data_IF_175380327645
#
_entry.id   IF_175380327645
#
_cell.length_a   1.000
_cell.length_b   1.000
_cell.length_c   1.000
_cell.angle_alpha   90.00
_cell.angle_beta   90.00
_cell.angle_gamma   90.00
#
_symmetry.space_group_name_H-M   'P 1'
#
loop_
_entity.id
_entity.type
_entity.pdbx_description
1 polymer ?
#
# COMPACT_ATOMS: atom_id res chain seq x y z
N UNK A 1 10.82 -3.77 2.48
CA UNK A 1 11.56 -2.71 3.61
C UNK A 1 12.54 -1.78 2.73
N UNK A 2 12.67 -0.74 2.91
CA UNK A 2 14.59 0.06 2.29
C UNK A 2 15.50 -0.51 2.84
N UNK A 3 16.77 -0.62 2.27
CA UNK A 3 17.51 -1.53 2.81
C UNK A 3 18.36 -0.09 3.91
N UNK A 4 18.39 1.24 3.06
CA UNK A 4 18.81 2.52 4.03
C UNK A 4 17.86 3.23 4.72
N UNK A 5 17.32 2.87 5.98
CA UNK A 5 15.83 3.44 6.50
C UNK A 5 16.30 5.02 6.60
N UNK A 6 17.60 5.80 6.80
CA UNK A 6 18.34 6.91 6.89
C UNK A 6 18.18 7.68 5.67
N UNK A 7 18.39 7.11 4.44
CA UNK A 7 18.97 7.80 3.48
C UNK A 7 17.60 8.93 2.97
N UNK A 8 18.74 10.05 2.87
CA UNK A 8 17.89 11.31 2.35
C UNK A 8 17.03 10.90 1.04
N UNK A 9 15.93 11.29 -0.03
CA UNK A 9 15.21 11.19 -1.50
C UNK A 9 16.59 12.26 -1.58
N UNK A 10 17.15 12.67 -1.82
CA UNK A 10 18.40 13.09 -2.27
C UNK A 10 19.35 12.07 -2.63
N UNK A 11 19.33 11.11 -2.10
CA UNK A 11 20.58 10.40 -1.67
C UNK A 11 20.23 8.43 -2.95
N UNK A 12 19.12 8.90 -2.74
CA UNK A 12 18.25 7.62 -3.13
C UNK A 12 18.20 8.02 -4.66
N UNK A 13 18.66 9.13 -5.38
CA UNK A 13 18.70 9.64 -6.53
C UNK A 13 19.92 9.80 -7.23
N UNK A 14 20.06 8.82 -8.48
CA UNK A 14 21.20 8.73 -9.19
C UNK A 14 21.60 9.49 -9.68
N UNK A 15 22.82 10.46 -9.25
CA UNK A 15 22.55 11.62 -10.55
C UNK A 15 23.96 11.85 -11.77
N UNK A 16 24.58 10.22 -11.55
CA UNK A 16 25.84 9.30 -12.45
C UNK A 16 24.88 9.20 -13.62
N UNK A 17 23.57 9.30 -13.98
CA UNK A 17 23.46 8.44 -15.04
C UNK A 17 22.25 9.44 -15.90
N UNK A 18 22.53 10.59 -17.28
CA UNK A 18 21.81 11.21 -17.48
C UNK A 18 20.32 12.27 -16.82
N UNK A 19 19.15 11.77 -17.44
CA UNK A 19 18.22 12.61 -16.99
C UNK A 19 18.17 12.33 -14.93
N UNK A 20 18.90 11.50 -14.19
CA UNK A 20 18.67 11.08 -13.07
C UNK A 20 17.66 9.65 -13.40
N UNK A 21 18.17 8.70 -12.13
CA UNK A 21 16.92 7.55 -11.84
C UNK A 21 17.35 7.10 -10.25
N UNK A 22 16.00 6.62 -9.85
CA UNK A 22 15.32 6.11 -8.61
C UNK A 22 16.40 5.02 -8.18
N UNK A 23 17.28 5.06 -7.31
CA UNK A 23 18.00 3.66 -6.65
C UNK A 23 17.61 3.35 -5.84
N UNK A 24 16.71 2.50 -5.62
CA UNK A 24 15.79 2.20 -4.56
C UNK A 24 16.06 0.30 -4.37
N UNK A 25 17.04 0.43 -3.20
CA UNK A 25 17.48 -0.84 -2.59
C UNK A 25 16.20 -1.90 -1.64
N UNK A 26 16.05 -2.77 -1.85
CA UNK A 26 15.19 -3.34 -1.33
C UNK A 26 15.80 -4.36 -0.11
N UNK A 27 15.23 -4.88 1.07
CA UNK A 27 15.92 -5.34 1.31
C UNK A 27 15.33 -7.30 1.12
N UNK A 28 14.89 -7.54 0.20
CA UNK A 28 14.45 -8.73 -0.28
C UNK A 28 13.21 -8.68 -1.54
N UNK A 29 13.78 -9.55 -1.92
CA UNK A 29 12.54 -9.99 -3.15
C UNK A 29 11.28 -9.90 -3.29
N UNK A 30 10.60 -9.93 -3.96
CA UNK A 30 9.74 -9.07 -4.84
C UNK A 30 8.71 -10.51 -4.54
N UNK A 31 7.59 -10.78 -4.51
CA UNK A 31 6.83 -11.93 -4.42
C UNK A 31 5.29 -11.56 -5.57
N UNK A 32 5.40 -12.13 -6.72
CA UNK A 32 4.64 -12.27 -7.78
C UNK A 32 3.59 -10.61 -7.99
N UNK A 33 2.72 -11.20 -6.73
CA UNK A 33 1.65 -10.31 -6.17
C UNK A 33 1.86 -9.07 -5.67
N UNK A 34 3.41 -8.34 -5.52
CA UNK A 34 3.42 -7.32 -4.95
C UNK A 34 4.56 -6.34 -6.54
N UNK A 35 4.16 -7.30 -7.65
CA UNK A 35 5.30 -6.73 -8.65
C UNK A 35 4.53 -5.43 -9.19
N UNK A 36 2.93 -5.86 -9.64
CA UNK A 36 2.13 -4.67 -10.08
C UNK A 36 2.02 -3.45 -9.30
N UNK A 37 2.43 -3.65 -7.79
CA UNK A 37 2.10 -2.73 -7.33
C UNK A 37 3.59 -1.42 -7.03
N UNK A 38 4.91 -2.47 -6.95
CA UNK A 38 5.98 -2.04 -7.33
C UNK A 38 6.45 -1.11 -8.39
N UNK A 39 5.91 -2.04 -9.53
CA UNK A 39 5.52 -1.38 -11.03
C UNK A 39 5.21 -0.22 -11.08
N UNK A 40 3.53 0.12 -10.85
CA UNK A 40 3.20 1.23 -10.39
C UNK A 40 3.77 2.14 -9.92
N UNK A 41 4.50 2.45 -8.45
CA UNK A 41 5.46 2.95 -7.76
C UNK A 41 6.65 3.71 -8.71
N UNK A 42 7.28 2.76 -9.34
CA UNK A 42 8.14 2.85 -10.36
C UNK A 42 7.87 3.37 -11.34
N UNK A 43 6.46 3.40 -11.74
CA UNK A 43 6.49 4.45 -13.19
C UNK A 43 6.44 6.15 -12.72
N UNK A 44 5.60 6.10 -11.44
CA UNK A 44 4.84 7.35 -10.52
C UNK A 44 6.34 7.49 -10.25
N UNK A 45 7.58 7.29 -10.26
CA UNK A 45 8.71 7.81 -9.41
C UNK A 45 9.42 8.49 -10.72
N UNK A 46 9.33 7.82 -11.96
CA UNK A 46 10.26 7.68 -13.00
C UNK A 46 9.34 9.12 -13.73
N UNK A 47 8.12 9.41 -13.64
CA UNK A 47 7.69 10.86 -14.15
C UNK A 47 8.03 11.90 -13.35
N UNK A 48 8.71 11.77 -12.10
CA UNK A 48 9.06 12.88 -10.79
C UNK A 48 10.63 13.22 -10.84
N UNK A 49 11.24 14.15 -12.13
CA UNK A 49 12.19 14.72 -11.55
C UNK A 49 12.76 15.38 -10.33
N UNK A 50 13.49 15.02 -10.19
CA UNK A 50 14.10 16.04 -8.74
C UNK A 50 14.89 17.19 -9.72
N UNK A 51 14.18 18.18 -10.22
CA UNK A 51 14.31 19.53 -10.55
C UNK A 51 15.82 20.18 -9.16
N UNK A 52 17.12 19.79 -9.71
CA UNK A 52 17.97 20.73 -9.27
C UNK A 52 18.09 22.24 -9.58
N UNK A 53 17.28 22.74 -8.76
CA UNK A 53 16.79 24.14 -8.38
C UNK A 53 16.56 24.55 -7.16
N UNK A 54 17.74 25.18 -7.31
CA UNK A 54 17.99 26.22 -5.90
C UNK A 54 16.59 26.37 -5.10
N UNK A 55 16.64 26.26 -3.68
CA UNK A 55 15.66 26.59 -2.61
C UNK A 55 14.02 26.18 -2.80
N UNK A 56 13.95 25.32 -3.47
CA UNK A 56 12.62 24.31 -3.83
C UNK A 56 12.66 23.62 -2.60
N UNK A 57 12.41 23.82 -1.35
CA UNK A 57 12.31 22.75 0.26
C UNK A 57 10.60 22.76 -0.20
N UNK A 58 10.30 21.35 -0.16
CA UNK A 58 8.88 20.64 0.10
C UNK A 58 8.69 20.95 1.49
N UNK A 59 8.40 22.15 1.61
CA UNK A 59 7.97 22.55 2.57
C UNK A 59 6.56 22.55 3.56
N UNK A 60 6.43 20.88 3.34
CA UNK A 60 5.43 20.72 4.76
C UNK A 60 6.11 20.04 6.20
N UNK A 61 6.59 21.15 6.78
CA UNK A 61 6.93 20.55 7.95
C UNK A 61 7.99 22.10 8.34
N UNK A 62 7.75 22.21 8.92
CA UNK A 62 8.52 23.79 9.58
C UNK A 62 9.92 22.53 10.24
N UNK A 63 11.29 23.31 9.73
CA UNK A 63 12.49 22.74 10.34
C UNK A 63 12.90 21.56 9.20
N UNK A 64 12.79 22.43 8.00
CA UNK A 64 14.13 22.36 7.07
C UNK A 64 14.63 21.03 6.58
N UNK A 65 14.26 20.31 6.81
CA UNK A 65 14.91 18.23 6.31
C UNK A 65 13.51 17.47 6.22
N UNK A 66 12.74 17.49 4.97
CA UNK A 66 11.94 16.45 4.50
C UNK A 66 12.36 14.73 4.94
N UNK A 67 12.42 13.80 6.17
CA UNK A 67 12.90 13.15 6.11
C UNK A 67 11.91 11.77 5.50
N UNK A 68 12.27 10.80 5.41
CA UNK A 68 11.76 9.36 4.83
C UNK A 68 10.57 9.14 6.26
N UNK A 69 10.86 9.52 7.23
CA UNK A 69 9.95 9.74 8.09
C UNK A 69 8.45 10.55 7.91
N UNK A 70 8.51 11.59 7.90
CA UNK A 70 7.32 12.98 7.47
C UNK A 70 7.09 12.13 6.04
N UNK A 71 7.67 11.57 5.12
CA UNK A 71 6.91 11.00 3.95
C UNK A 71 6.44 9.96 4.26
N UNK A 72 6.38 8.94 5.18
CA UNK A 72 6.07 7.91 5.36
C UNK A 72 4.53 8.72 6.47
N UNK A 73 4.73 9.04 7.44
CA UNK A 73 3.39 9.91 7.90
C UNK A 73 2.49 10.63 6.99
N UNK A 74 2.96 11.58 6.01
CA UNK A 74 2.10 11.68 5.19
C UNK A 74 1.56 10.69 4.46
N UNK A 75 2.01 9.69 4.01
CA UNK A 75 1.02 8.86 3.23
C UNK A 75 0.16 7.75 4.55
N UNK A 76 0.44 7.53 5.31
CA UNK A 76 0.01 6.69 6.63
C UNK A 76 -1.23 7.90 6.73
N UNK A 77 -1.13 9.02 6.84
CA UNK A 77 -2.16 9.97 7.34
C UNK A 77 -3.46 9.79 6.28
N UNK A 78 -2.42 10.03 5.07
CA UNK A 78 -3.51 10.33 4.03
C UNK A 78 -4.71 8.81 3.95
N UNK A 79 -3.82 7.52 4.10
CA UNK A 79 -4.51 6.18 3.70
C UNK A 79 -5.11 6.14 5.69
N UNK A 80 -5.47 7.02 6.13
CA UNK A 80 -6.15 6.74 7.78
C UNK A 80 -7.92 6.58 7.71
N UNK A 81 -8.41 5.47 7.15
CA UNK A 81 -9.48 5.43 7.28
C UNK A 81 -9.39 4.42 8.60
N UNK A 82 -9.71 5.23 9.95
CA UNK A 82 -9.96 4.98 11.17
C UNK A 82 -10.49 3.78 11.36
N UNK A 83 -9.47 2.45 11.40
CA UNK A 83 -9.38 1.06 11.61
C UNK A 83 -9.63 0.69 13.07
N UNK A 84 -10.71 0.24 13.00
CA UNK A 84 -11.62 -0.06 14.55
C UNK A 84 -10.94 -1.12 14.75
N UNK A 85 -9.17 -0.94 15.42
CA UNK A 85 -8.84 -2.05 15.99
C UNK A 85 -9.24 -2.46 17.36
N UNK A 86 -9.99 -1.70 18.53
CA UNK A 86 -10.30 -2.06 19.50
C UNK A 86 -11.44 -3.32 19.34
N UNK A 87 -12.18 -3.03 18.03
CA UNK A 87 -13.25 -4.12 17.85
C UNK A 87 -12.98 -5.39 17.34
N UNK A 88 -11.74 -5.71 16.97
CA UNK A 88 -10.89 -6.94 15.84
C UNK A 88 -9.86 -7.47 17.11
N UNK A 89 -9.49 -6.85 17.83
CA UNK A 89 -8.10 -7.42 18.59
C UNK A 89 -9.07 -7.47 19.91
N UNK A 90 -9.84 -8.49 20.14
CA UNK A 90 -10.23 -8.44 21.33
C UNK A 90 -9.66 -9.91 22.30
N UNK A 91 -9.22 -9.58 23.59
CA UNK A 91 -8.82 -11.21 24.48
C UNK A 91 -9.08 -12.34 24.13
N UNK A 92 -10.54 -12.55 24.21
CA UNK A 92 -11.54 -13.58 24.34
C UNK A 92 -11.20 -14.20 22.93
N UNK A 93 -11.07 -12.97 21.80
CA UNK A 93 -11.34 -14.02 20.55
C UNK A 93 -10.27 -14.54 20.10
N UNK A 94 -10.31 -15.98 19.44
CA UNK A 94 -9.10 -16.55 18.80
C UNK A 94 -8.67 -15.74 17.61
N UNK A 95 -7.05 -16.08 17.55
CA UNK A 95 -6.20 -14.99 16.92
C UNK A 95 -6.59 -15.34 15.05
N UNK A 96 -6.95 -16.49 15.09
CA UNK A 96 -7.82 -16.82 13.41
C UNK A 96 -8.88 -16.07 13.24
N UNK A 97 -9.95 -15.74 14.07
CA UNK A 97 -11.04 -15.42 14.17
C UNK A 97 -10.62 -13.46 14.10
N UNK A 98 -10.07 -12.63 14.95
CA UNK A 98 -9.31 -11.77 14.75
C UNK A 98 -8.27 -11.29 13.31
N UNK A 99 -8.11 -12.05 12.76
CA UNK A 99 -6.94 -12.07 11.47
C UNK A 99 -7.80 -12.19 10.33
N UNK A 100 -8.95 -13.12 10.58
CA UNK A 100 -10.24 -12.80 9.28
C UNK A 100 -10.63 -11.50 9.35
N UNK A 101 -11.37 -11.40 10.53
CA UNK A 101 -11.62 -9.92 10.89
C UNK A 101 -10.91 -8.73 10.31
N UNK A 102 -9.91 -8.77 10.48
CA UNK A 102 -9.23 -7.52 10.51
C UNK A 102 -9.04 -7.68 8.76
N UNK A 103 -8.83 -8.91 8.06
CA UNK A 103 -8.81 -8.95 6.31
C UNK A 103 -10.16 -8.75 5.91
N UNK A 104 -11.03 -9.26 6.72
CA UNK A 104 -12.79 -8.49 6.16
C UNK A 104 -13.44 -6.82 6.25
N UNK A 105 -12.20 -6.45 7.09
CA UNK A 105 -12.47 -4.64 7.65
C UNK A 105 -11.79 -4.13 6.22
N UNK A 106 -10.41 -4.51 6.04
CA UNK A 106 -9.83 -4.03 4.64
C UNK A 106 -10.76 -4.73 3.76
N UNK A 107 -11.45 -5.25 3.53
CA UNK A 107 -11.91 -5.64 2.48
C UNK A 107 -11.34 -6.76 1.59
N UNK A 108 -10.32 -7.29 2.16
CA UNK A 108 -8.90 -8.34 1.46
C UNK A 108 -9.18 -10.12 1.81
N UNK A 109 -10.53 -10.26 2.33
CA UNK A 109 -10.59 -11.79 2.23
C UNK A 109 -10.87 -12.35 1.01
N UNK A 110 -10.64 -13.69 0.66
CA UNK A 110 -10.79 -14.08 -0.87
C UNK A 110 -12.11 -14.72 -1.24
N UNK A 111 -12.69 -13.43 -1.88
CA UNK A 111 -13.96 -13.13 -2.24
C UNK A 111 -14.14 -13.83 -3.74
N UNK A 112 -14.67 -14.04 -4.66
CA UNK A 112 -14.78 -14.65 -6.20
C UNK A 112 -14.21 -13.03 -6.31
N UNK A 113 -15.25 -11.67 -6.22
CA UNK A 113 -14.57 -11.04 -7.31
C UNK A 113 -13.39 -10.25 -6.82
N UNK A 114 -12.39 -10.89 -5.78
CA UNK A 114 -11.08 -10.36 -5.93
C UNK A 114 -9.90 -11.76 -6.58
N UNK A 115 -10.43 -12.72 -6.67
CA UNK A 115 -10.08 -13.60 -7.20
C UNK A 115 -10.07 -13.48 -8.97
N UNK A 116 -11.15 -12.66 -8.88
CA UNK A 116 -11.03 -12.64 -10.89
C UNK A 116 -10.35 -11.11 -10.60
N UNK A 117 -10.14 -10.28 -9.86
CA UNK A 117 -9.31 -9.17 -9.79
C UNK A 117 -7.76 -9.69 -10.02
N UNK A 118 -7.91 -10.67 -9.19
CA UNK A 118 -6.56 -11.62 -9.44
C UNK A 118 -5.97 -12.37 -10.79
N UNK A 119 -7.02 -12.33 -11.73
CA UNK A 119 -6.98 -13.15 -13.50
C UNK A 119 -7.32 -14.23 -12.90
N UNK A 120 -8.25 -14.81 -12.10
CA UNK A 120 -8.82 -16.11 -12.31
C UNK A 120 -10.01 -16.00 -13.12
N UNK A 121 -10.52 -17.04 -13.70
CA UNK A 121 -11.71 -17.26 -14.77
C UNK A 121 -12.72 -17.76 -14.21
N UNK A 122 -13.85 -17.71 -14.13
CA UNK A 122 -15.31 -18.20 -13.54
C UNK A 122 -16.49 -17.02 -13.17
N UNK A 123 -17.60 -17.91 -13.05
CA UNK A 123 -18.41 -16.70 -13.29
C UNK A 123 -18.75 -16.50 -11.32
N UNK A 124 -18.51 -15.19 -11.59
CA UNK A 124 -19.01 -14.61 -10.00
C UNK A 124 -20.34 -14.50 -9.53
N UNK A 125 -20.76 -15.49 -8.60
CA UNK A 125 -21.68 -15.76 -8.01
C UNK A 125 -22.02 -16.16 -6.78
N UNK A 126 -22.70 -15.35 -5.73
CA UNK A 126 -23.05 -15.58 -4.14
C UNK A 126 -23.48 -16.79 -3.96
N UNK A 127 -22.50 -17.70 -3.33
CA UNK A 127 -23.16 -19.32 -3.15
C UNK A 127 -24.20 -19.31 -1.91
N UNK A 128 -24.61 -18.01 -1.31
CA UNK A 128 -25.34 -17.94 -0.49
C UNK A 128 -27.11 -17.15 -0.91
N UNK A 129 -26.95 -16.27 -1.98
CA UNK A 129 -28.15 -15.65 -2.35
C UNK A 129 -28.81 -16.16 -3.67
N UNK A 130 -27.19 -16.79 -4.40
CA UNK A 130 -27.60 -17.34 -5.61
C UNK A 130 -27.88 -16.19 -6.82
N UNK A 131 -28.42 -15.24 -6.35
CA UNK A 131 -28.14 -13.34 -6.88
C UNK A 131 -27.61 -12.90 -7.71
N UNK A 132 -26.62 -12.39 -6.60
CA UNK A 132 -25.60 -11.84 -6.63
C UNK A 132 -24.17 -12.01 -6.74
N UNK A 133 -23.42 -11.15 -7.40
CA UNK A 133 -22.01 -11.26 -6.75
C UNK A 133 -21.59 -11.26 -5.96
N UNK A 134 -20.31 -12.44 -5.75
CA UNK A 134 -19.99 -12.49 -4.13
C UNK A 134 -18.75 -11.52 -4.27
N UNK A 135 -19.12 -10.42 -3.23
CA UNK A 135 -17.91 -9.83 -2.51
C UNK A 135 -18.00 -9.61 -1.01
N UNK A 136 -17.16 -8.70 -0.59
CA UNK A 136 -17.23 -8.83 0.77
C UNK A 136 -18.38 -7.76 1.66
N UNK A 137 -18.78 -7.15 0.87
CA UNK A 137 -19.62 -6.26 1.69
C UNK A 137 -21.06 -7.27 1.18
N UNK A 138 -21.17 -7.84 0.52
CA UNK A 138 -22.11 -8.80 -0.24
C UNK A 138 -22.71 -9.94 1.22
N UNK A 139 -21.44 -10.42 1.62
CA UNK A 139 -21.52 -11.95 2.34
C UNK A 139 -21.32 -11.04 3.94
N UNK A 140 -20.77 -9.99 3.77
CA UNK A 140 -20.23 -9.72 5.53
C UNK A 140 -21.06 -8.39 5.72
N UNK A 141 -22.21 -7.87 5.01
CA UNK A 141 -22.89 -6.68 5.57
C UNK A 141 -21.81 -5.80 5.74
N UNK A 142 -20.43 -5.55 5.73
CA UNK A 142 -19.80 -4.30 6.33
C UNK A 142 -19.47 -3.34 5.25
N UNK A 143 -20.26 -2.06 6.20
CA UNK A 143 -20.47 -0.64 5.78
C UNK A 143 -19.22 0.19 6.31
#
# INVERSE_FOLDING_TARGET
MAVNKNATVNEMWDHSSGPGGWNLRFHRDFNDWELDLIRGLLIMLRDFKLFQEEEGCLEKGGHGKYGVKEAYNGLVVTNACDFPYKSVWVNKVPTKVAFFAWEAAWGKILTLDRLQKLGWQFPNRCFLCGCEEESVNHILFIV
#
